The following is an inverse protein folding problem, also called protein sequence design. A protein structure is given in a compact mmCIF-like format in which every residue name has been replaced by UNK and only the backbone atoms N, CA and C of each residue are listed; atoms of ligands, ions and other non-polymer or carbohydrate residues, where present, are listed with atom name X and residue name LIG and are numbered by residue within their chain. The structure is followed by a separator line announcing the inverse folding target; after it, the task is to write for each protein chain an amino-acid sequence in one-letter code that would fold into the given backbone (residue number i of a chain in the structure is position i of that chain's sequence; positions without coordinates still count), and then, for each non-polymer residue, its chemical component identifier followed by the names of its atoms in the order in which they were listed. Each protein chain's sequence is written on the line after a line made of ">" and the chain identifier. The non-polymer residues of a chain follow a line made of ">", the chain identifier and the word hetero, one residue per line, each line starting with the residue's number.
data_IF_588221930135
#
_entry.id   IF_588221930135
#
_cell.length_a   1.000
_cell.length_b   1.000
_cell.length_c   1.000
_cell.angle_alpha   90.00
_cell.angle_beta   90.00
_cell.angle_gamma   90.00
#
_symmetry.space_group_name_H-M   'P 1'
#
loop_
_entity.id
_entity.type
_entity.pdbx_description
1 polymer ?
#
# COMPACT_ATOMS: atom_id res chain seq x y z
N UNK A 1 -10.26 13.94 12.31
CA UNK A 1 -11.10 12.47 12.31
C UNK A 1 -10.61 12.02 10.82
N UNK A 2 -10.15 10.66 10.52
CA UNK A 2 -10.16 10.32 9.40
C UNK A 2 -11.02 10.22 8.78
N UNK A 3 -11.77 10.66 7.51
CA UNK A 3 -12.87 10.50 6.86
C UNK A 3 -12.29 9.90 5.50
N UNK A 4 -12.45 8.46 5.55
CA UNK A 4 -11.88 7.36 4.04
C UNK A 4 -12.59 7.35 2.83
N UNK A 5 -14.21 8.10 3.45
CA UNK A 5 -15.14 8.13 2.36
C UNK A 5 -14.84 9.87 1.23
N UNK A 6 -14.93 10.81 2.03
CA UNK A 6 -13.88 11.85 1.43
C UNK A 6 -12.98 11.43 1.11
N UNK A 7 -11.97 11.30 1.67
CA UNK A 7 -11.10 11.21 1.07
C UNK A 7 -10.83 10.06 -0.24
N UNK A 8 -11.22 8.83 -0.19
CA UNK A 8 -11.33 8.49 -0.98
C UNK A 8 -12.21 8.51 -2.85
N UNK A 9 -12.87 9.49 -2.03
CA UNK A 9 -14.06 10.30 -3.22
C UNK A 9 -13.13 11.25 -3.78
N UNK A 10 -12.26 11.87 -3.02
CA UNK A 10 -11.35 12.90 -3.73
C UNK A 10 -10.03 12.08 -4.78
N UNK A 11 -9.89 11.17 -4.46
CA UNK A 11 -8.81 10.43 -4.75
C UNK A 11 -9.33 9.31 -6.42
N UNK A 12 -10.83 9.19 -6.41
CA UNK A 12 -11.84 8.73 -7.84
C UNK A 12 -11.96 10.03 -8.11
N UNK A 13 -12.28 11.54 -7.84
CA UNK A 13 -12.12 12.45 -8.96
C UNK A 13 -10.79 12.99 -9.31
N UNK A 14 -9.61 12.65 -8.79
CA UNK A 14 -8.18 12.67 -9.16
C UNK A 14 -7.80 11.97 -10.20
N UNK A 15 -8.62 10.69 -10.30
CA UNK A 15 -8.07 9.06 -11.21
C UNK A 15 -8.88 9.76 -12.07
N UNK A 16 -9.95 10.36 -12.59
CA UNK A 16 -11.23 10.18 -13.58
C UNK A 16 -10.80 11.54 -14.19
N UNK A 17 -9.94 12.66 -13.74
CA UNK A 17 -9.68 13.70 -14.48
C UNK A 17 -8.35 13.08 -15.26
N UNK A 18 -7.34 12.03 -15.26
CA UNK A 18 -6.56 11.86 -15.80
C UNK A 18 -6.90 10.48 -16.56
N UNK A 19 -8.01 10.03 -16.38
CA UNK A 19 -8.69 9.13 -17.24
C UNK A 19 -8.81 7.95 -17.00
N UNK A 20 -9.23 7.47 -15.65
CA UNK A 20 -9.23 5.77 -14.84
C UNK A 20 -10.89 6.25 -14.80
N UNK A 21 -11.55 5.24 -14.88
CA UNK A 21 -12.47 4.75 -14.74
C UNK A 21 -12.34 3.82 -13.20
N UNK A 22 -13.16 5.05 -12.03
CA UNK A 22 -12.76 3.98 -10.40
C UNK A 22 -13.83 4.06 -9.44
N UNK A 23 -14.42 2.43 -9.16
CA UNK A 23 -15.69 2.29 -8.57
C UNK A 23 -15.18 2.08 -7.39
N UNK A 24 -15.31 2.88 -6.43
CA UNK A 24 -15.08 3.04 -4.82
C UNK A 24 -15.92 2.12 -4.22
N UNK A 25 -15.72 0.96 -3.58
CA UNK A 25 -16.66 -0.10 -2.90
C UNK A 25 -16.04 0.23 -1.24
N UNK A 26 -17.34 0.40 -0.39
CA UNK A 26 -17.11 0.75 1.40
C UNK A 26 -17.47 -0.55 1.71
N UNK A 27 -16.61 -0.94 2.70
CA UNK A 27 -16.78 -2.32 3.52
C UNK A 27 -16.98 -2.09 5.46
N UNK A 28 -17.84 -2.38 6.18
CA UNK A 28 -16.88 -2.69 7.38
C UNK A 28 -15.64 -2.98 7.72
N UNK A 29 -14.87 -2.91 9.00
CA UNK A 29 -13.82 -2.89 9.16
C UNK A 29 -13.43 -4.66 8.57
N UNK A 30 -13.78 -5.41 9.59
CA UNK A 30 -13.83 -6.66 9.27
C UNK A 30 -13.43 -7.39 8.37
N UNK A 31 -14.89 -6.68 7.52
CA UNK A 31 -14.92 -6.97 6.22
C UNK A 31 -13.82 -6.95 5.03
N UNK A 32 -13.40 -5.58 5.27
CA UNK A 32 -12.73 -4.38 4.62
C UNK A 32 -11.05 -5.69 5.01
N UNK A 33 -10.84 -5.84 6.41
CA UNK A 33 -9.82 -6.35 6.31
C UNK A 33 -9.89 -8.22 5.76
N UNK A 34 -11.03 -8.75 6.22
CA UNK A 34 -11.19 -10.24 5.02
C UNK A 34 -10.78 -9.83 3.57
N UNK A 35 -11.02 -8.48 3.15
CA UNK A 35 -10.63 -8.54 1.49
C UNK A 35 -9.00 -8.59 0.82
N UNK A 36 -8.71 -7.71 2.35
CA UNK A 36 -7.12 -7.20 2.07
C UNK A 36 -6.00 -7.95 2.48
N UNK A 37 -6.16 -8.20 4.14
CA UNK A 37 -4.74 -9.04 4.16
C UNK A 37 -4.82 -10.56 3.76
N UNK A 38 -5.52 -10.97 2.48
CA UNK A 38 -5.17 -12.64 1.57
C UNK A 38 -4.38 -12.04 0.86
N UNK A 39 -4.03 -10.71 0.26
CA UNK A 39 -3.95 -10.03 -0.59
C UNK A 39 -5.10 -9.33 -2.26
N UNK A 40 -4.67 -8.44 -2.61
CA UNK A 40 -5.90 -7.66 -3.21
C UNK A 40 -5.97 -8.39 -4.88
N UNK A 41 -4.53 -9.53 -4.86
CA UNK A 41 -4.74 -9.86 -6.58
C UNK A 41 -5.97 -10.56 -7.02
N UNK A 42 -6.60 -10.17 -8.02
CA UNK A 42 -7.88 -10.67 -9.01
C UNK A 42 -8.95 -9.94 -8.44
N UNK A 43 -8.65 -9.05 -6.52
CA UNK A 43 -9.78 -8.48 -5.62
C UNK A 43 -10.32 -7.24 -6.01
N UNK A 44 -8.86 -6.31 -6.00
CA UNK A 44 -9.14 -5.00 -6.66
C UNK A 44 -7.86 -4.29 -6.72
N UNK A 45 -8.01 -3.10 -7.86
CA UNK A 45 -6.80 -2.30 -7.83
C UNK A 45 -5.76 -2.15 -6.96
N UNK A 46 -6.75 -0.97 -5.72
CA UNK A 46 -6.21 -0.34 -4.64
C UNK A 46 -7.26 -0.13 -3.37
N UNK A 47 -6.56 -0.57 -1.90
CA UNK A 47 -7.11 -0.76 -0.70
C UNK A 47 -6.48 0.92 -0.21
N UNK A 48 -7.63 1.69 0.36
CA UNK A 48 -7.10 2.71 1.87
C UNK A 48 -6.99 1.89 2.72
N UNK A 49 -6.20 2.26 3.50
CA UNK A 49 -5.62 1.65 4.79
C UNK A 49 -4.59 2.72 5.75
N UNK A 50 -5.45 3.09 6.74
CA UNK A 50 -4.39 4.09 7.61
C UNK A 50 -4.00 3.40 8.76
N UNK A 51 -3.01 3.46 9.40
CA UNK A 51 -2.17 2.96 10.24
C UNK A 51 -1.93 3.78 11.23
N UNK A 52 -2.32 4.05 12.39
CA UNK A 52 -1.58 4.53 13.52
C UNK A 52 -0.35 4.03 14.74
N UNK A 53 1.21 4.36 14.69
CA UNK A 53 2.37 4.19 15.00
C UNK A 53 3.14 5.17 15.31
N UNK A 54 3.83 4.96 16.56
CA UNK A 54 4.70 5.91 17.22
C UNK A 54 5.82 5.53 16.73
N UNK A 55 6.58 4.16 16.75
CA UNK A 55 7.53 3.41 15.85
C UNK A 55 8.01 3.76 14.47
N UNK A 56 8.77 4.06 13.93
CA UNK A 56 9.39 3.85 12.58
C UNK A 56 9.81 2.44 11.98
N UNK A 57 9.92 1.86 12.75
CA UNK A 57 9.55 -0.20 11.86
C UNK A 57 8.67 -0.42 11.82
N UNK A 58 7.39 -0.37 13.07
CA UNK A 58 6.86 -1.05 13.08
C UNK A 58 5.73 -1.42 11.46
N UNK A 59 5.28 -0.48 11.05
CA UNK A 59 4.43 -0.56 9.66
C UNK A 59 5.77 -0.83 8.62
N UNK A 60 6.77 -0.02 8.30
CA UNK A 60 7.26 -1.36 7.14
C UNK A 60 7.84 -1.49 6.96
N UNK A 61 8.25 -2.68 8.04
CA UNK A 61 8.54 -3.78 8.08
C UNK A 61 7.12 -5.17 8.03
N UNK A 62 6.01 -4.49 8.13
CA UNK A 62 4.98 -4.99 8.44
C UNK A 62 4.43 -5.35 6.84
N UNK A 63 4.61 -3.90 6.52
CA UNK A 63 4.28 -3.76 4.95
C UNK A 63 4.93 -3.64 3.56
N UNK A 64 5.85 -3.40 3.95
CA UNK A 64 6.80 -3.40 2.82
C UNK A 64 8.00 -4.31 2.31
N UNK A 65 8.24 -5.10 3.62
CA UNK A 65 9.10 -5.85 3.54
C UNK A 65 8.49 -7.28 2.12
N UNK A 66 9.19 -7.85 1.51
CA UNK A 66 9.01 -9.07 0.77
C UNK A 66 8.68 -10.52 1.97
N UNK A 67 9.29 -10.78 2.64
CA UNK A 67 8.62 -11.66 3.75
C UNK A 67 7.60 -11.64 4.70
N UNK A 68 6.76 -10.14 4.13
CA UNK A 68 5.76 -9.74 4.76
C UNK A 68 4.66 -10.21 3.92
N UNK A 69 4.75 -11.10 2.79
CA UNK A 69 3.52 -11.38 1.34
C UNK A 69 2.39 -11.60 2.33
N UNK A 70 0.69 -11.75 2.10
CA UNK A 70 -0.01 -12.14 2.55
C UNK A 70 -0.02 -13.75 2.69
N UNK A 71 0.83 -14.45 1.27
CA UNK A 71 0.70 -15.97 1.20
C UNK A 71 1.88 -16.38 2.41
N UNK A 72 2.94 -15.43 3.31
CA UNK A 72 3.30 -15.92 4.05
C UNK A 72 2.66 -15.07 5.85
N UNK A 73 1.45 -14.82 5.85
CA UNK A 73 0.66 -14.45 7.09
C UNK A 73 1.33 -13.32 7.41
N UNK A 74 1.50 -12.35 6.32
CA UNK A 74 2.12 -10.79 6.35
C UNK A 74 1.03 -9.75 5.63
N UNK A 75 1.24 -8.72 6.10
CA UNK A 75 0.54 -7.60 6.13
C UNK A 75 0.87 -6.42 4.49
N UNK A 76 1.84 -7.51 3.74
CA UNK A 76 2.48 -6.56 2.66
C UNK A 76 1.39 -6.97 1.26
N UNK A 77 -0.28 -6.38 1.44
CA UNK A 77 -1.07 -6.89 1.16
C UNK A 77 -0.93 -6.82 -0.87
N UNK A 78 0.23 -5.77 -1.26
CA UNK A 78 0.36 -4.92 -2.27
C UNK A 78 1.43 -5.68 -3.01
N UNK A 79 2.16 -6.60 -2.77
CA UNK A 79 2.63 -7.64 -3.24
C UNK A 79 4.25 -6.66 -3.05
N UNK A 80 4.45 -5.46 -2.83
CA UNK A 80 5.79 -4.77 -2.86
C UNK A 80 7.00 -5.89 -2.28
N UNK A 81 8.24 -5.59 -3.25
CA UNK A 81 9.50 -6.31 -3.66
C UNK A 81 10.26 -5.31 -4.01
N UNK A 82 11.46 -5.18 -2.62
CA UNK A 82 12.70 -4.94 -2.70
C UNK A 82 13.55 -5.30 -2.09
N UNK A 83 14.70 -5.76 -3.11
CA UNK A 83 15.76 -6.48 -2.10
C UNK A 83 16.85 -5.33 -1.33
N UNK A 84 16.89 -4.31 -1.69
CA UNK A 84 17.83 -3.05 -0.79
C UNK A 84 16.65 -2.35 -0.18
N UNK A 85 15.32 -2.57 -0.16
CA UNK A 85 14.16 -2.13 0.88
C UNK A 85 14.72 -3.27 2.25
N UNK A 86 14.81 -4.30 1.76
CA UNK A 86 14.73 -5.89 2.96
C UNK A 86 15.71 -5.53 3.80
N UNK A 87 16.91 -5.25 2.83
CA UNK A 87 18.42 -5.14 3.47
C UNK A 87 18.37 -3.71 4.91
N UNK A 88 17.64 -2.97 4.26
CA UNK A 88 17.93 -1.37 5.16
C UNK A 88 16.69 -1.48 6.29
N UNK A 89 16.00 -2.40 6.35
CA UNK A 89 14.80 -2.87 7.29
C UNK A 89 15.33 -3.30 8.25
N UNK A 90 16.23 -4.53 7.92
CA UNK A 90 16.38 -5.68 8.59
C UNK A 90 18.36 -4.90 9.59
N UNK A 91 18.75 -4.21 8.83
CA UNK A 91 20.21 -3.54 8.84
C UNK A 91 19.62 -2.08 10.13
N UNK A 92 18.32 -1.69 10.50
CA UNK A 92 17.84 -0.77 10.87
C UNK A 92 16.97 -1.49 12.37
N UNK A 93 16.57 -2.73 11.79
CA UNK A 93 16.02 -3.32 13.31
C UNK A 93 17.56 -4.21 13.83
N UNK A 94 18.41 -4.08 13.39
CA UNK A 94 20.24 -4.57 14.14
C UNK A 94 20.46 -3.78 14.46
N UNK A 95 20.44 -2.57 14.30
CA UNK A 95 21.10 -1.25 14.95
C UNK A 95 20.16 -0.74 16.28
N UNK A 96 21.84 -0.45 17.12
CA UNK A 96 21.49 -0.10 18.27
C UNK A 96 21.80 1.67 18.42
N UNK A 97 21.97 1.97 17.16
CA UNK A 97 22.46 3.41 16.99
C UNK A 97 21.38 4.44 16.62
N UNK A 98 20.76 4.73 17.65
CA UNK A 98 19.51 5.80 16.56
C UNK A 98 19.88 6.34 15.43
N UNK A 99 20.98 7.28 15.56
CA UNK A 99 21.45 7.77 14.67
C UNK A 99 21.81 7.56 12.73
N UNK A 100 21.83 6.18 13.31
CA UNK A 100 22.82 5.19 12.04
C UNK A 100 20.70 4.60 11.80
N UNK A 101 20.44 4.22 12.74
CA UNK A 101 18.95 3.71 12.23
C UNK A 101 17.68 4.78 11.48
N UNK A 102 17.82 5.94 12.18
CA UNK A 102 17.49 7.18 11.22
C UNK A 102 17.64 7.14 10.02
N UNK A 103 19.17 7.18 9.58
CA UNK A 103 19.93 7.43 8.43
C UNK A 103 19.04 6.41 7.50
N UNK A 104 19.10 4.88 7.71
CA UNK A 104 18.54 3.78 7.33
C UNK A 104 16.86 3.74 7.07
N UNK A 105 16.43 4.04 7.21
CA UNK A 105 14.66 4.87 7.30
C UNK A 105 14.74 5.61 6.47
N UNK A 106 15.22 6.53 6.41
CA UNK A 106 15.60 7.61 5.20
C UNK A 106 15.72 7.34 4.08
N UNK A 107 16.85 6.41 3.64
CA UNK A 107 17.37 5.65 2.65
C UNK A 107 15.92 4.71 1.81
N UNK A 108 15.60 4.19 3.26
CA UNK A 108 14.34 2.95 2.97
C UNK A 108 13.04 4.21 2.18
N UNK A 109 12.52 5.05 2.74
CA UNK A 109 11.87 6.40 1.88
C UNK A 109 12.07 6.45 1.20
N UNK A 110 13.11 6.88 0.69
CA UNK A 110 13.25 7.54 -0.26
C UNK A 110 13.58 6.33 -1.77
N UNK A 111 13.31 5.66 -1.28
CA UNK A 111 13.74 4.54 -2.39
C UNK A 111 12.17 3.75 -2.67
N UNK A 112 11.62 3.61 -1.50
CA UNK A 112 10.12 3.81 -1.82
C UNK A 112 9.07 4.75 -1.88
N UNK A 113 9.13 5.68 -2.36
CA UNK A 113 9.22 7.20 -2.81
C UNK A 113 9.14 7.19 -4.57
N UNK A 114 10.75 6.66 -5.00
CA UNK A 114 10.90 6.23 -6.16
C UNK A 114 10.06 5.49 -7.15
N UNK A 115 10.28 4.09 -6.49
CA UNK A 115 9.57 2.96 -6.61
C UNK A 115 7.97 2.98 -6.97
N UNK A 116 7.56 3.76 -5.51
CA UNK A 116 6.00 4.20 -6.17
C UNK A 116 5.69 5.30 -7.28
N UNK A 117 6.61 5.93 -7.88
CA UNK A 117 6.43 6.81 -8.82
C UNK A 117 7.03 6.41 -9.87
N UNK A 118 7.57 5.36 -9.56
CA UNK A 118 7.88 4.20 -10.94
C UNK A 118 6.66 3.56 -10.98
N UNK A 119 6.15 3.12 -10.03
CA UNK A 119 4.27 2.03 -10.25
C UNK A 119 3.64 2.87 -10.64
N UNK A 120 3.23 3.78 -10.23
CA UNK A 120 2.93 5.41 -11.10
C UNK A 120 2.71 5.25 -12.63
N UNK A 121 3.87 4.99 -13.06
CA UNK A 121 3.79 4.73 -14.67
C UNK A 121 4.12 3.10 -15.19
N UNK A 122 4.00 2.31 -14.43
CA UNK A 122 3.83 0.39 -14.84
C UNK A 122 2.86 0.14 -14.46
N UNK A 123 1.71 1.11 -14.90
CA UNK A 123 0.21 0.57 -15.60
C UNK A 123 0.65 -0.03 -16.96
N UNK A 124 1.00 -0.51 -17.18
CA UNK A 124 1.12 -1.34 -18.47
C UNK A 124 2.49 -2.56 -18.99
N UNK A 125 1.69 -3.31 -18.57
CA UNK A 125 2.76 -4.62 -18.78
C UNK A 125 1.63 -5.84 -18.74
N UNK A 126 0.19 -5.72 -18.88
CA UNK A 126 -0.42 -6.77 -19.78
C UNK A 126 -1.59 -6.11 -20.14
N UNK A 127 -1.74 -5.20 -20.91
CA UNK A 127 -2.51 -4.67 -21.82
C UNK A 127 -2.85 -5.85 -22.73
N UNK A 128 -4.05 -6.60 -22.63
CA UNK A 128 -4.75 -7.19 -23.53
C UNK A 128 -5.98 -6.88 -23.20
N UNK A 129 -6.27 -5.67 -24.49
CA UNK A 129 -7.65 -4.85 -25.03
C UNK A 129 -8.64 -5.91 -25.43
N UNK A 130 -9.44 -6.21 -25.18
CA UNK A 130 -11.03 -5.52 -25.03
C UNK A 130 -11.31 -4.90 -24.09
N UNK A 131 -12.07 -4.20 -24.36
CA UNK A 131 -12.53 -3.38 -23.32
C UNK A 131 -12.85 -4.03 -21.85
N UNK A 132 -11.92 -3.65 -21.23
CA UNK A 132 -12.04 -4.18 -19.50
C UNK A 132 -12.31 -2.57 -18.57
N UNK A 133 -13.70 -2.79 -17.93
CA UNK A 133 -14.54 -2.23 -16.99
C UNK A 133 -12.99 -2.28 -15.42
N UNK A 134 -12.62 -1.15 -15.90
CA UNK A 134 -11.95 -1.07 -13.90
C UNK A 134 -12.58 -0.83 -12.88
N UNK A 135 -12.78 -1.84 -11.67
CA UNK A 135 -13.61 -1.83 -11.24
C UNK A 135 -14.16 -1.80 -9.43
N UNK A 136 -12.84 -1.56 -8.93
CA UNK A 136 -12.93 -1.15 -7.44
C UNK A 136 -11.72 -0.74 -6.71
N UNK A 137 -11.68 0.19 -6.08
CA UNK A 137 -11.62 1.07 -4.55
C UNK A 137 -11.79 0.73 -3.42
N UNK A 138 -11.04 -0.14 -2.25
CA UNK A 138 -11.60 -0.74 -1.20
C UNK A 138 -11.79 0.51 0.12
N UNK A 139 -12.21 1.15 0.40
CA UNK A 139 -12.76 2.34 1.59
C UNK A 139 -13.13 1.54 2.71
N UNK A 140 -12.73 1.82 3.55
CA UNK A 140 -12.68 1.57 5.45
C UNK A 140 -13.87 2.74 5.67
N UNK A 141 -14.82 2.65 6.61
CA UNK A 141 -15.61 3.47 7.30
C UNK A 141 -15.69 3.77 8.85
N UNK A 142 -15.20 4.41 9.36
CA UNK A 142 -14.77 4.75 10.61
C UNK A 142 -14.11 6.26 10.83
N UNK A 143 -15.47 6.48 11.78
CA UNK A 143 -15.39 7.82 12.08
C UNK A 143 -14.78 7.72 13.82
N UNK A 144 -13.62 8.21 14.17
CA UNK A 144 -13.18 8.29 15.53
C UNK A 144 -13.69 8.88 16.59
#
# INVERSE_FOLDING_TARGET
>A
MLDPVAMGTAIQADLEAVGFDVEIKTFEWNAFLGEVNPGLEGKADMAEMAWMTNDPDTLPYLALRTGAWPDKGGFNSGYYSNPKVDQLLEAARSSTDQSERAKLYQEMQTIVQEDARGFSLQIGSKMLLPVIRLTTFLCSHHSF
#
